data_IF_312175498576
#
_entry.id   IF_312175498576
#
_cell.length_a   1.000
_cell.length_b   1.000
_cell.length_c   1.000
_cell.angle_alpha   90.00
_cell.angle_beta   90.00
_cell.angle_gamma   90.00
#
_symmetry.space_group_name_H-M   'P 1'
#
loop_
_entity.id
_entity.type
_entity.pdbx_description
1 polymer ?
#
# COMPACT_ATOMS: atom_id res chain seq x y z
N UNK A 1 -52.75 -5.51 8.48
CA UNK A 1 -52.02 -5.81 9.36
C UNK A 1 -51.13 -6.81 9.36
N UNK A 2 -51.56 -8.06 9.26
CA UNK A 2 -50.28 -9.49 9.22
C UNK A 2 -49.78 -9.37 7.78
N UNK A 3 -50.41 -9.20 6.66
CA UNK A 3 -49.04 -8.68 5.60
C UNK A 3 -48.34 -7.48 5.67
N UNK A 4 -48.32 -6.63 6.27
CA UNK A 4 -47.12 -6.04 6.53
C UNK A 4 -46.15 -6.63 7.99
N UNK A 5 -46.81 -6.93 8.82
CA UNK A 5 -45.82 -8.26 9.67
C UNK A 5 -45.32 -8.96 9.34
N UNK A 6 -45.33 -9.92 8.40
CA UNK A 6 -44.78 -11.10 7.76
C UNK A 6 -43.87 -10.44 6.91
N UNK A 7 -44.43 -9.38 5.53
CA UNK A 7 -43.16 -8.86 5.46
C UNK A 7 -41.79 -8.03 6.23
N UNK A 8 -41.70 -7.12 7.12
CA UNK A 8 -41.09 -7.10 8.10
C UNK A 8 -40.17 -7.78 8.75
N UNK A 9 -40.59 -9.04 8.70
CA UNK A 9 -40.09 -10.03 9.41
C UNK A 9 -39.25 -10.73 8.39
N UNK A 10 -39.52 -10.68 7.38
CA UNK A 10 -38.99 -11.35 5.87
C UNK A 10 -37.57 -10.30 5.34
N UNK A 11 -37.79 -8.89 5.48
CA UNK A 11 -37.14 -8.04 5.28
C UNK A 11 -36.05 -8.11 6.22
N UNK A 12 -36.11 -8.08 7.52
CA UNK A 12 -34.94 -7.96 8.76
C UNK A 12 -34.77 -9.63 8.71
N UNK A 13 -34.83 -10.63 8.10
CA UNK A 13 -34.52 -11.93 7.57
C UNK A 13 -33.68 -11.60 6.63
N UNK A 14 -33.96 -11.12 5.69
CA UNK A 14 -32.75 -11.34 4.63
C UNK A 14 -31.44 -10.24 4.53
N UNK A 15 -32.16 -9.22 5.27
CA UNK A 15 -30.86 -7.84 5.99
C UNK A 15 -29.93 -8.50 6.81
N UNK A 16 -30.70 -9.13 7.72
CA UNK A 16 -29.76 -9.50 8.92
C UNK A 16 -28.65 -11.11 7.78
N UNK A 17 -29.33 -11.19 6.86
CA UNK A 17 -28.36 -12.41 6.18
C UNK A 17 -27.60 -11.67 5.33
N UNK A 18 -28.08 -10.69 5.08
CA UNK A 18 -27.09 -10.12 3.68
C UNK A 18 -25.76 -9.30 4.49
N UNK A 19 -26.20 -9.18 5.70
CA UNK A 19 -24.43 -8.48 6.57
C UNK A 19 -23.94 -9.36 7.45
N UNK A 20 -24.58 -10.46 7.39
CA UNK A 20 -23.55 -11.79 7.61
C UNK A 20 -22.69 -12.45 6.57
N UNK A 21 -23.01 -12.40 5.23
CA UNK A 21 -22.77 -12.02 4.29
C UNK A 21 -21.83 -11.68 4.01
N UNK A 22 -21.43 -10.27 3.88
CA UNK A 22 -20.87 -9.04 3.40
C UNK A 22 -20.36 -9.25 5.00
N UNK A 23 -20.39 -9.43 6.19
CA UNK A 23 -18.45 -9.96 7.02
C UNK A 23 -17.91 -10.40 6.59
N UNK A 24 -18.76 -11.86 6.42
CA UNK A 24 -18.09 -13.44 5.71
C UNK A 24 -16.92 -12.69 4.35
N UNK A 25 -17.81 -12.34 3.50
CA UNK A 25 -16.73 -11.43 2.53
C UNK A 25 -15.16 -10.84 2.77
N UNK A 26 -15.56 -9.53 4.11
CA UNK A 26 -14.75 -8.78 4.14
C UNK A 26 -14.03 -9.79 4.67
N UNK A 27 -13.87 -10.79 5.81
CA UNK A 27 -12.72 -11.58 6.33
C UNK A 27 -11.91 -12.61 5.36
N UNK A 28 -13.33 -13.17 4.36
CA UNK A 28 -12.82 -13.74 3.10
C UNK A 28 -11.36 -13.02 2.05
N UNK A 29 -11.82 -11.56 1.64
CA UNK A 29 -10.84 -10.95 1.41
C UNK A 29 -9.58 -10.47 1.95
N UNK A 30 -9.46 -10.69 3.31
CA UNK A 30 -8.16 -10.55 4.25
C UNK A 30 -7.70 -12.06 3.98
N UNK A 31 -7.96 -13.08 4.39
CA UNK A 31 -7.90 -14.64 4.30
C UNK A 31 -7.10 -14.50 2.78
N UNK A 32 -7.70 -14.04 2.02
CA UNK A 32 -7.39 -14.69 0.45
C UNK A 32 -5.70 -13.96 0.49
N UNK A 33 -6.04 -12.94 0.75
CA UNK A 33 -4.99 -12.14 0.58
C UNK A 33 -3.74 -12.46 1.58
N UNK A 34 -3.74 -12.90 2.87
CA UNK A 34 -2.65 -13.35 3.90
C UNK A 34 -2.29 -14.85 2.98
N UNK A 35 -3.20 -15.22 2.46
CA UNK A 35 -3.15 -16.67 2.10
C UNK A 35 -2.28 -16.68 0.64
N UNK A 36 -2.25 -15.58 -0.24
CA UNK A 36 -1.68 -15.58 -1.67
C UNK A 36 -0.09 -14.78 -1.22
N UNK A 37 0.17 -14.02 0.21
CA UNK A 37 1.30 -13.50 0.85
C UNK A 37 2.11 -14.81 1.00
N UNK A 38 1.00 -15.89 1.76
CA UNK A 38 2.09 -16.91 2.19
C UNK A 38 3.05 -17.92 1.32
N UNK A 39 1.71 -18.08 0.27
CA UNK A 39 2.08 -19.02 -1.16
C UNK A 39 3.22 -18.53 -1.05
N UNK A 40 3.79 -17.61 -1.40
CA UNK A 40 5.18 -16.50 -2.20
C UNK A 40 5.90 -17.14 -1.45
N UNK A 41 7.08 -17.67 -2.17
CA UNK A 41 8.31 -18.42 -1.01
C UNK A 41 9.06 -16.95 -1.18
N UNK A 42 9.37 -16.33 -2.56
CA UNK A 42 10.71 -15.72 -2.83
C UNK A 42 10.51 -14.04 -2.38
N UNK A 43 11.29 -13.89 -1.55
CA UNK A 43 10.75 -12.19 -0.52
C UNK A 43 10.89 -11.72 -1.58
N UNK A 44 11.75 -11.13 -2.60
CA UNK A 44 11.19 -10.39 -3.64
C UNK A 44 10.00 -10.06 -4.42
N UNK A 45 9.40 -11.21 -4.75
CA UNK A 45 8.42 -11.26 -5.10
C UNK A 45 7.20 -11.16 -4.15
N UNK A 46 7.27 -11.77 -2.88
CA UNK A 46 6.72 -10.95 -1.87
C UNK A 46 6.60 -9.71 -1.68
N UNK A 47 7.66 -9.41 -2.05
CA UNK A 47 7.79 -7.75 -1.11
C UNK A 47 6.58 -7.14 -2.51
N UNK A 48 7.28 -7.40 -3.57
CA UNK A 48 6.58 -6.55 -4.41
C UNK A 48 4.92 -6.35 -4.62
N UNK A 49 4.43 -8.08 -4.01
CA UNK A 49 2.70 -8.49 -3.73
C UNK A 49 2.11 -7.31 -2.47
N UNK A 50 3.06 -7.51 -1.57
CA UNK A 50 2.64 -6.58 -0.46
C UNK A 50 2.78 -5.27 -1.28
N UNK A 51 3.66 -4.34 -1.17
CA UNK A 51 3.69 -3.16 -1.51
C UNK A 51 2.22 -2.74 -2.53
N UNK A 52 2.51 -3.46 -3.59
CA UNK A 52 1.05 -3.13 -4.62
C UNK A 52 -0.47 -3.67 -4.55
N UNK A 53 -0.71 -4.26 -3.39
CA UNK A 53 -1.91 -5.05 -3.21
C UNK A 53 -2.13 -4.60 -1.32
N UNK A 54 -1.15 -4.54 -0.48
CA UNK A 54 -1.77 -4.52 0.93
C UNK A 54 -2.73 -4.17 0.95
N UNK A 55 -2.84 -2.95 0.64
CA UNK A 55 -4.12 -1.52 1.08
C UNK A 55 -4.94 -1.50 0.48
N UNK A 56 -4.71 -2.30 -1.25
CA UNK A 56 -6.19 -2.15 -1.64
C UNK A 56 -7.22 -3.15 -1.34
N UNK A 57 -6.62 -4.44 -0.60
CA UNK A 57 -7.35 -5.45 -0.13
C UNK A 57 -7.65 -5.47 1.16
N UNK A 58 -6.95 -4.99 2.26
CA UNK A 58 -7.21 -4.00 3.40
C UNK A 58 -8.78 -2.84 3.48
N UNK A 59 -8.60 -2.21 2.01
CA UNK A 59 -9.79 -1.16 1.72
C UNK A 59 -11.04 -1.76 1.32
N UNK A 60 -10.75 -2.85 0.10
CA UNK A 60 -12.08 -3.63 0.09
C UNK A 60 -12.43 -4.56 1.43
N UNK A 61 -11.66 -4.55 2.58
CA UNK A 61 -12.09 -5.80 3.15
C UNK A 61 -13.10 -4.69 3.88
N UNK A 62 -12.29 -3.70 4.60
CA UNK A 62 -13.11 -2.10 4.75
C UNK A 62 -14.36 -2.02 4.40
N UNK A 63 -14.67 -2.09 3.32
CA UNK A 63 -15.75 -1.68 2.82
C UNK A 63 -16.81 -2.66 2.88
N UNK A 64 -16.49 -3.90 2.66
CA UNK A 64 -17.35 -5.47 3.13
C UNK A 64 -17.92 -5.00 4.56
N UNK A 65 -17.15 -4.55 5.51
CA UNK A 65 -17.69 -4.42 6.49
C UNK A 65 -18.41 -3.14 7.38
N UNK A 66 -18.22 -1.91 6.49
CA UNK A 66 -19.01 -0.66 6.41
C UNK A 66 -20.53 -1.21 5.54
N UNK A 67 -20.36 -1.95 4.97
CA UNK A 67 -21.77 -2.61 4.35
C UNK A 67 -22.28 -3.32 5.19
N UNK A 68 -21.77 -4.24 5.69
CA UNK A 68 -22.27 -5.25 6.81
C UNK A 68 -22.92 -4.26 7.82
N UNK A 69 -22.45 -3.28 8.28
CA UNK A 69 -22.94 -2.41 9.36
C UNK A 69 -23.97 -1.72 9.66
N UNK A 70 -23.86 -1.08 7.37
CA UNK A 70 -25.25 -0.31 7.79
C UNK A 70 -26.21 -1.36 7.27
N UNK A 71 -26.30 -2.40 6.64
CA UNK A 71 -26.86 -3.58 5.98
C UNK A 71 -27.67 -4.00 7.69
N UNK A 72 -27.28 -3.89 8.77
CA UNK A 72 -27.16 -4.73 9.82
C UNK A 72 -28.36 -3.49 10.61
N UNK A 73 -27.84 -2.42 10.63
CA UNK A 73 -28.11 -1.77 11.13
C UNK A 73 -29.80 -0.92 10.63
N UNK A 74 -29.98 -1.54 9.54
CA UNK A 74 -31.51 -1.28 8.90
C UNK A 74 -32.07 -2.53 9.35
N UNK A 75 -32.02 -3.59 9.86
CA UNK A 75 -32.57 -4.52 11.12
C UNK A 75 -33.23 -3.77 12.36
N UNK A 76 -32.34 -2.94 12.86
CA UNK A 76 -32.66 -2.99 14.32
C UNK A 76 -33.82 -1.62 14.13
N UNK A 77 -34.72 -1.75 14.87
CA UNK A 77 -36.05 -0.91 15.54
C UNK A 77 -36.99 -1.11 14.32
N UNK A 78 -37.21 -2.22 13.39
CA UNK A 78 -38.19 -2.44 12.95
C UNK A 78 -39.28 -2.70 13.21
N UNK A 79 -39.99 -2.78 14.54
CA UNK A 79 -41.12 -2.52 15.25
C UNK A 79 -41.97 -0.89 15.32
N UNK A 80 -40.97 0.14 15.49
CA UNK A 80 -41.12 1.45 14.80
C UNK A 80 -41.81 1.32 13.71
N UNK A 81 -41.06 1.03 12.95
CA UNK A 81 -41.84 0.82 11.63
C UNK A 81 -43.30 0.81 11.35
N UNK A 82 -43.88 -0.08 12.18
CA UNK A 82 -44.97 -0.85 12.32
C UNK A 82 -46.22 0.40 12.69
N UNK A 83 -45.42 0.93 13.76
CA UNK A 83 -46.34 1.65 14.12
C UNK A 83 -45.92 3.42 13.90
N UNK A 84 -45.09 4.12 13.25
CA UNK A 84 -45.01 5.28 13.20
C UNK A 84 -45.28 5.28 11.22
N UNK A 85 -45.48 3.98 10.60
CA UNK A 85 -45.50 3.72 9.24
C UNK A 85 -44.39 4.25 8.46
N UNK A 86 -44.57 4.36 7.18
CA UNK A 86 -43.49 4.39 6.63
C UNK A 86 -41.97 5.15 6.41
N UNK A 87 -42.62 6.99 6.65
CA UNK A 87 -41.54 7.81 7.49
C UNK A 87 -40.64 7.22 8.44
N UNK A 88 -40.93 6.69 8.53
CA UNK A 88 -39.46 5.86 9.97
C UNK A 88 -38.59 5.39 8.84
N UNK A 89 -39.00 4.46 8.07
CA UNK A 89 -37.94 3.76 6.92
C UNK A 89 -37.03 4.50 6.27
N UNK A 90 -37.60 6.04 5.60
CA UNK A 90 -37.45 6.49 4.90
C UNK A 90 -36.29 7.31 6.20
N UNK A 91 -36.15 7.81 7.18
CA UNK A 91 -35.69 8.57 8.03
C UNK A 91 -34.20 7.43 8.21
N UNK A 92 -34.57 6.50 9.15
CA UNK A 92 -33.55 4.87 8.95
C UNK A 92 -32.54 4.80 7.53
N UNK A 93 -32.99 4.55 6.68
CA UNK A 93 -31.84 4.69 5.45
C UNK A 93 -31.06 6.01 5.33
N UNK A 94 -32.05 6.88 5.92
CA UNK A 94 -31.35 8.58 5.26
C UNK A 94 -30.06 8.69 6.64
N UNK A 95 -30.73 8.16 7.96
CA UNK A 95 -29.31 8.21 9.29
C UNK A 95 -28.13 6.94 8.53
N UNK A 96 -28.35 5.57 8.47
CA UNK A 96 -27.85 4.97 8.14
C UNK A 96 -26.90 5.19 6.67
N UNK A 97 -27.06 5.49 5.93
CA UNK A 97 -26.07 6.38 4.95
C UNK A 97 -25.93 7.37 5.19
N UNK A 98 -25.80 8.37 5.99
CA UNK A 98 -25.41 8.92 6.39
C UNK A 98 -24.39 8.69 7.58
N UNK A 99 -24.44 7.85 7.95
CA UNK A 99 -22.96 7.41 8.89
C UNK A 99 -22.28 6.56 8.26
N UNK A 100 -22.83 6.24 6.88
CA UNK A 100 -22.17 5.25 6.02
C UNK A 100 -21.40 6.22 5.38
N UNK A 101 -21.24 6.96 5.01
CA UNK A 101 -20.81 8.27 4.67
C UNK A 101 -19.18 8.79 5.32
N UNK A 102 -20.18 9.09 6.79
CA UNK A 102 -18.62 9.46 7.78
C UNK A 102 -18.05 8.37 7.81
N UNK A 103 -18.34 7.00 8.32
CA UNK A 103 -17.32 5.91 8.33
C UNK A 103 -16.66 5.87 6.87
N UNK A 104 -17.13 6.20 5.58
CA UNK A 104 -16.13 5.99 4.56
C UNK A 104 -15.08 7.08 4.59
N UNK A 105 -15.23 8.54 5.17
CA UNK A 105 -14.38 9.54 4.83
C UNK A 105 -13.21 8.54 6.34
N UNK A 106 -14.12 8.50 7.61
CA UNK A 106 -13.18 8.28 8.41
C UNK A 106 -12.11 6.85 8.29
N UNK A 107 -12.34 5.65 7.94
CA UNK A 107 -11.33 5.13 7.48
C UNK A 107 -10.67 4.95 6.02
N UNK A 108 -11.34 5.77 5.08
CA UNK A 108 -10.11 6.13 3.78
C UNK A 108 -8.97 7.36 4.61
N UNK A 109 -9.28 7.82 5.21
CA UNK A 109 -8.48 9.18 5.74
C UNK A 109 -7.30 8.02 7.03
N UNK A 110 -8.39 7.05 7.76
CA UNK A 110 -7.19 6.06 8.66
C UNK A 110 -6.13 5.52 7.82
N UNK A 111 -6.88 4.30 6.64
CA UNK A 111 -6.02 4.14 6.03
C UNK A 111 -4.74 4.59 4.92
N UNK A 112 -5.15 5.70 4.33
CA UNK A 112 -4.41 6.41 3.90
C UNK A 112 -3.23 6.82 4.27
N UNK A 113 -3.74 7.79 5.52
CA UNK A 113 -2.14 8.48 6.19
C UNK A 113 -1.69 7.68 7.34
N UNK A 114 -2.64 6.28 7.99
CA UNK A 114 -1.61 5.62 9.23
C UNK A 114 -1.56 4.50 8.74
N UNK A 115 -2.04 3.74 8.09
CA UNK A 115 -1.44 2.49 7.44
C UNK A 115 -0.02 2.52 6.79
N UNK A 116 0.32 3.64 6.04
CA UNK A 116 1.76 3.27 5.15
C UNK A 116 2.72 3.18 6.01
N UNK A 117 2.90 3.76 7.32
CA UNK A 117 3.83 3.48 8.34
C UNK A 117 4.14 2.03 8.60
N UNK A 118 2.83 1.55 8.47
CA UNK A 118 3.06 0.37 9.17
C UNK A 118 3.24 -0.79 8.00
N UNK A 119 2.95 -0.49 6.38
CA UNK A 119 3.39 -1.46 5.56
C UNK A 119 4.85 -1.15 5.43
N UNK A 120 5.26 0.22 5.46
CA UNK A 120 7.18 0.16 5.17
C UNK A 120 7.75 -0.44 6.07
N UNK A 121 7.39 -0.66 7.81
CA UNK A 121 7.65 -1.70 8.45
C UNK A 121 7.98 -3.15 8.29
N UNK A 122 6.74 -3.34 7.12
CA UNK A 122 6.57 -5.13 6.89
C UNK A 122 7.11 -4.53 5.77
N UNK A 123 7.27 -4.55 4.73
CA UNK A 123 8.08 -3.76 3.70
C UNK A 123 9.62 -4.34 3.69
N UNK A 124 10.35 -3.38 4.70
CA UNK A 124 12.03 -3.13 5.34
C UNK A 124 12.36 -4.65 5.63
N UNK A 125 11.13 -5.24 6.63
CA UNK A 125 11.72 -6.74 7.30
C UNK A 125 11.56 -7.40 6.26
N UNK A 126 10.99 -7.69 5.06
CA UNK A 126 10.75 -8.66 3.93
C UNK A 126 12.25 -8.18 3.04
N UNK A 127 12.92 -7.11 2.93
CA UNK A 127 13.32 -6.44 2.15
C UNK A 127 14.96 -6.70 2.81
N UNK A 128 15.16 -6.61 4.27
CA UNK A 128 16.71 -6.90 5.33
C UNK A 128 16.29 -8.04 5.48
N UNK A 129 15.67 -9.15 5.10
CA UNK A 129 15.74 -10.98 5.55
C UNK A 129 16.57 -11.54 4.43
N UNK A 130 17.89 -12.23 5.34
CA UNK A 130 18.64 -12.85 4.22
C UNK A 130 18.30 -13.58 3.10
N UNK A 131 18.68 -13.35 2.01
CA UNK A 131 18.27 -14.49 1.16
C UNK A 131 19.13 -16.10 1.31
N UNK A 132 18.72 -16.90 0.93
CA UNK A 132 18.91 -18.50 0.79
C UNK A 132 19.81 -18.48 -0.78
N UNK A 133 20.84 -18.69 -1.09
CA UNK A 133 21.34 -18.89 -2.32
C UNK A 133 20.92 -20.74 -2.77
N UNK A 134 21.18 -20.25 -3.79
CA UNK A 134 20.94 -21.91 -4.66
C UNK A 134 21.62 -23.21 -3.87
N UNK A 135 22.50 -22.97 -3.59
CA UNK A 135 23.73 -23.88 -2.47
C UNK A 135 22.91 -24.25 -1.06
N UNK A 136 21.80 -23.33 -0.63
CA UNK A 136 21.18 -23.63 0.73
C UNK A 136 21.83 -22.43 1.47
N UNK A 137 23.21 -21.39 1.87
CA UNK A 137 23.65 -20.72 2.04
C UNK A 137 22.82 -19.45 2.05
N UNK A 138 22.92 -18.78 3.77
CA UNK A 138 22.75 -17.50 3.78
C UNK A 138 23.87 -16.72 3.49
N UNK A 139 22.96 -15.72 2.07
CA UNK A 139 23.29 -14.53 1.58
C UNK A 139 23.74 -13.43 2.36
N UNK A 140 24.85 -12.61 2.37
CA UNK A 140 24.83 -11.36 2.93
C UNK A 140 24.63 -10.48 1.78
N UNK A 141 23.96 -9.41 2.75
CA UNK A 141 24.03 -7.85 1.67
C UNK A 141 24.98 -7.47 2.15
N UNK A 142 24.97 -6.53 0.57
CA UNK A 142 26.09 -5.75 0.39
C UNK A 142 25.84 -4.67 0.95
N UNK A 143 27.05 -3.18 1.16
CA UNK A 143 26.38 -1.79 1.65
C UNK A 143 26.81 -1.53 0.18
N UNK A 144 25.97 0.10 -0.03
CA UNK A 144 25.86 0.54 -1.09
C UNK A 144 27.49 0.89 -2.01
N UNK A 145 28.60 1.52 -1.32
CA UNK A 145 30.25 1.58 -1.36
C UNK A 145 30.58 -0.17 -2.51
N UNK A 146 29.93 -1.50 -1.70
CA UNK A 146 30.36 -2.63 -2.21
C UNK A 146 29.77 -2.88 -3.63
N UNK A 147 28.59 -2.32 -3.00
CA UNK A 147 27.01 -2.72 -4.48
C UNK A 147 27.35 -1.99 -5.64
N UNK A 148 28.21 -0.59 -5.36
CA UNK A 148 28.79 -0.08 -6.77
C UNK A 148 29.45 -0.85 -7.93
N UNK A 149 30.47 -1.57 -6.87
CA UNK A 149 31.13 -2.48 -7.80
C UNK A 149 30.77 -3.57 -8.33
N UNK A 150 29.43 -4.15 -8.15
CA UNK A 150 28.72 -5.53 -8.93
C UNK A 150 27.72 -5.15 -9.82
N UNK A 151 27.82 -3.82 -9.86
CA UNK A 151 26.49 -3.17 -10.90
C UNK A 151 26.84 -2.99 -11.59
N UNK A 152 26.64 -2.86 -13.37
CA UNK A 152 26.68 -2.45 -14.46
C UNK A 152 26.23 -0.73 -14.87
N UNK A 153 27.21 -0.67 -15.51
CA UNK A 153 26.82 0.75 -15.27
C UNK A 153 25.57 1.23 -15.76
N UNK A 154 24.25 0.55 -16.80
CA UNK A 154 23.05 1.05 -16.83
C UNK A 154 22.49 0.86 -15.61
N UNK A 155 22.43 0.05 -15.03
CA UNK A 155 22.06 -0.39 -13.61
C UNK A 155 22.36 0.68 -12.63
N UNK A 156 23.97 1.33 -12.64
CA UNK A 156 23.74 2.51 -12.00
C UNK A 156 23.62 3.46 -12.28
N UNK A 157 23.59 3.75 -13.79
CA UNK A 157 22.62 5.06 -13.84
C UNK A 157 21.32 5.26 -14.29
N UNK A 158 20.48 3.64 -14.22
CA UNK A 158 19.00 3.69 -13.48
C UNK A 158 18.92 3.96 -12.23
N UNK A 159 19.81 3.44 -11.01
CA UNK A 159 19.35 4.14 -10.03
C UNK A 159 19.51 5.67 -9.65
N UNK A 160 20.23 6.26 -10.24
CA UNK A 160 20.13 7.45 -9.95
C UNK A 160 19.31 8.35 -10.57
N UNK A 161 18.99 8.04 -11.91
CA UNK A 161 18.29 8.64 -12.99
C UNK A 161 16.71 8.71 -12.38
N UNK A 162 16.22 7.44 -12.20
CA UNK A 162 15.15 6.50 -11.75
C UNK A 162 14.60 6.55 -10.27
N UNK A 163 15.62 6.74 -9.27
CA UNK A 163 15.36 6.25 -8.16
C UNK A 163 15.04 5.07 -7.97
N UNK A 164 15.72 4.11 -8.51
CA UNK A 164 15.96 2.73 -8.27
C UNK A 164 16.94 2.45 -6.94
N UNK A 165 16.60 2.03 -6.15
CA UNK A 165 17.79 1.08 -5.18
C UNK A 165 17.66 -0.13 -5.71
N UNK A 166 18.81 -0.42 -5.58
CA UNK A 166 19.30 -2.25 -6.00
C UNK A 166 20.36 -2.52 -5.00
N UNK A 167 20.00 -3.93 -4.30
CA UNK A 167 20.57 -4.32 -3.13
C UNK A 167 21.34 -6.02 -3.98
N UNK A 168 22.01 -5.87 -3.40
CA UNK A 168 23.15 -6.82 -4.03
C UNK A 168 23.53 -7.92 -2.84
N UNK A 169 22.67 -9.00 -2.91
CA UNK A 169 23.32 -10.07 -2.09
C UNK A 169 23.96 -10.91 -2.64
N UNK A 170 25.70 -11.92 -1.65
CA UNK A 170 26.09 -12.15 -2.37
C UNK A 170 26.53 -13.43 -1.71
N UNK A 171 26.97 -14.63 -2.22
CA UNK A 171 27.17 -16.08 -0.77
C UNK A 171 28.20 -15.91 -1.30
N UNK A 172 29.31 -15.82 -0.08
CA UNK A 172 30.23 -15.58 0.13
C UNK A 172 31.53 -17.11 -0.24
N UNK A 173 30.52 -17.88 0.11
CA UNK A 173 31.36 -19.75 -0.17
C UNK A 173 30.88 -20.13 -1.49
N UNK A 174 30.41 -19.55 -2.48
CA UNK A 174 30.29 -19.84 -3.93
C UNK A 174 30.31 -18.92 -4.78
N UNK A 175 30.44 -17.34 -4.55
CA UNK A 175 29.97 -16.23 -5.09
C UNK A 175 28.56 -15.93 -5.68
N UNK A 176 28.08 -16.96 -5.50
CA UNK A 176 26.35 -16.53 -6.28
C UNK A 176 26.00 -15.38 -5.70
N UNK A 177 26.06 -14.73 -6.65
CA UNK A 177 24.90 -12.95 -6.11
C UNK A 177 23.43 -13.39 -6.71
N UNK A 178 22.92 -12.44 -5.79
CA UNK A 178 21.39 -11.99 -6.73
C UNK A 178 21.30 -10.24 -6.34
N UNK A 179 20.94 -9.46 -7.49
CA UNK A 179 20.24 -8.48 -7.60
C UNK A 179 19.24 -8.51 -7.93
N UNK A 180 18.85 -7.24 -6.96
CA UNK A 180 17.23 -6.87 -6.52
C UNK A 180 16.58 -5.84 -6.56
N UNK A 181 15.93 -4.91 -7.14
CA UNK A 181 15.15 -4.11 -8.07
C UNK A 181 14.23 -3.44 -7.04
N UNK A 182 14.53 -2.11 -6.40
CA UNK A 182 13.47 -1.38 -5.72
C UNK A 182 12.81 -0.14 -5.68
N UNK A 183 11.71 0.41 -6.62
CA UNK A 183 11.45 1.41 -7.27
C UNK A 183 11.29 2.66 -5.52
N UNK A 184 12.09 3.72 -5.53
CA UNK A 184 11.83 4.40 -4.56
C UNK A 184 10.57 5.31 -4.85
N UNK A 185 10.06 5.61 -6.09
CA UNK A 185 8.87 6.01 -5.92
C UNK A 185 7.57 5.37 -5.41
N UNK A 186 7.47 4.58 -4.91
CA UNK A 186 6.84 3.30 -4.25
C UNK A 186 6.65 3.68 -3.16
N UNK A 187 7.79 3.91 -2.22
CA UNK A 187 7.95 4.31 -0.57
C UNK A 187 7.32 5.60 -0.45
N UNK A 188 6.62 5.61 0.86
CA UNK A 188 6.00 6.22 1.24
C UNK A 188 7.26 7.07 3.05
N UNK A 189 7.62 8.78 2.83
CA UNK A 189 8.74 9.05 3.27
C UNK A 189 7.72 9.91 4.52
N UNK A 190 8.30 9.80 5.36
CA UNK A 190 7.49 11.11 6.71
C UNK A 190 7.59 12.55 6.11
N UNK A 191 6.47 12.90 6.16
CA UNK A 191 6.31 15.06 5.25
C UNK A 191 7.07 15.32 7.16
N UNK A 192 7.25 16.14 6.43
CA UNK A 192 8.42 17.41 7.31
C UNK A 192 7.38 18.23 7.60
N UNK A 193 6.10 18.68 7.30
CA UNK A 193 5.16 19.79 7.54
C UNK A 193 4.00 19.10 8.30
N UNK A 194 3.42 18.09 8.11
CA UNK A 194 2.34 17.06 8.50
C UNK A 194 2.50 15.98 9.71
N UNK A 195 3.85 15.43 9.68
CA UNK A 195 4.38 14.21 10.42
C UNK A 195 3.83 13.34 9.93
N UNK A 196 3.04 12.68 8.80
CA UNK A 196 2.55 11.67 8.61
C UNK A 196 3.14 11.01 7.19
N UNK A 197 3.63 9.58 7.20
CA UNK A 197 4.03 8.80 5.94
C UNK A 197 3.00 8.80 4.96
N UNK A 198 3.25 9.99 4.23
CA UNK A 198 2.62 9.91 2.95
C UNK A 198 3.30 11.17 1.59
N UNK A 199 4.61 11.51 2.12
CA UNK A 199 5.27 12.08 1.18
C UNK A 199 5.82 11.06 0.35
N UNK A 200 6.12 11.27 -1.37
CA UNK A 200 6.65 10.16 -2.13
C UNK A 200 6.98 10.98 -2.98
N UNK A 201 8.06 10.35 -3.71
CA UNK A 201 8.64 11.15 -5.11
C UNK A 201 7.78 11.31 -6.49
N UNK A 202 7.24 12.37 -6.86
CA UNK A 202 6.01 12.49 -7.84
C UNK A 202 6.50 13.39 -9.11
N UNK A 203 7.72 13.36 -9.41
CA UNK A 203 8.64 13.48 -10.39
C UNK A 203 10.00 14.08 -9.83
N UNK A 204 10.58 13.40 -11.26
CA UNK A 204 12.31 13.93 -11.45
C UNK A 204 12.64 14.20 -12.42
N UNK A 205 13.22 15.45 -12.71
CA UNK A 205 14.16 16.10 -13.27
C UNK A 205 15.30 16.81 -13.32
N UNK A 206 16.16 16.69 -14.61
CA UNK A 206 17.34 17.47 -14.68
C UNK A 206 17.39 17.95 -15.05
N UNK A 207 18.27 19.21 -14.17
CA UNK A 207 18.29 19.86 -14.22
C UNK A 207 19.56 20.52 -14.97
N UNK A 208 20.75 19.42 -15.17
CA UNK A 208 21.83 19.49 -15.50
C UNK A 208 22.88 18.47 -15.70
N UNK A 209 22.40 18.06 -17.26
CA UNK A 209 23.24 16.76 -17.62
C UNK A 209 24.23 16.59 -17.38
N UNK A 210 24.73 15.42 -16.84
CA UNK A 210 26.08 14.84 -16.60
C UNK A 210 27.21 15.45 -17.71
N UNK A 211 28.06 15.56 -17.64
CA UNK A 211 29.17 15.66 -19.22
C UNK A 211 30.50 14.83 -18.64
N UNK A 212 31.53 15.03 -19.48
CA UNK A 212 32.68 14.30 -18.87
C UNK A 212 33.49 15.02 -18.07
N UNK A 213 33.37 16.43 -18.15
CA UNK A 213 34.07 17.24 -17.50
C UNK A 213 33.30 17.51 -16.27
N UNK A 214 32.28 17.93 -15.97
CA UNK A 214 31.29 18.31 -15.07
C UNK A 214 30.23 17.24 -14.64
N UNK A 215 29.89 16.92 -13.53
CA UNK A 215 28.74 16.66 -12.63
C UNK A 215 27.37 16.94 -13.16
N UNK A 216 25.85 16.20 -13.04
CA UNK A 216 24.88 16.25 -13.53
C UNK A 216 24.19 17.06 -12.34
N UNK A 217 23.12 17.29 -12.32
CA UNK A 217 22.72 17.61 -10.74
C UNK A 217 20.64 16.97 -11.44
N UNK A 218 20.28 16.13 -10.61
CA UNK A 218 18.73 15.54 -10.80
C UNK A 218 17.78 16.43 -9.27
N UNK A 219 16.95 16.96 -10.02
CA UNK A 219 16.16 17.26 -8.68
C UNK A 219 15.11 16.35 -8.71
N UNK A 220 14.81 15.82 -7.17
CA UNK A 220 13.80 15.02 -6.58
C UNK A 220 12.97 16.06 -6.30
N UNK A 221 10.99 15.68 -6.71
CA UNK A 221 10.01 16.78 -6.13
C UNK A 221 9.35 15.50 -5.78
N UNK A 222 9.41 15.74 -4.35
CA UNK A 222 8.23 15.27 -3.44
C UNK A 222 7.11 15.89 -2.72
N UNK A 223 6.23 15.10 -3.15
CA UNK A 223 4.78 16.09 -2.25
C UNK A 223 4.35 15.26 -1.73
N UNK A 224 3.65 15.66 -0.40
CA UNK A 224 2.69 14.72 0.28
C UNK A 224 0.82 15.00 -0.02
N UNK A 225 0.84 13.38 -0.14
CA UNK A 225 -0.39 12.87 -0.71
C UNK A 225 -1.91 13.05 0.27
N UNK A 226 -1.32 14.05 2.02
CA UNK A 226 -2.18 14.53 2.32
C UNK A 226 -2.51 16.11 2.35
N UNK A 227 -1.53 16.41 3.22
CA UNK A 227 -1.24 18.12 3.29
C UNK A 227 -0.93 18.76 1.79
N UNK A 228 -0.52 18.02 0.99
CA UNK A 228 -0.19 18.85 -0.51
C UNK A 228 1.48 19.38 -0.30
N UNK A 229 2.25 19.58 0.70
CA UNK A 229 3.29 20.12 0.44
C UNK A 229 4.45 19.74 -0.24
N UNK A 230 4.98 19.99 -0.94
CA UNK A 230 6.11 19.74 -1.65
C UNK A 230 8.08 20.17 -1.16
N UNK A 231 8.41 19.21 -1.53
CA UNK A 231 9.66 19.43 -0.99
C UNK A 231 10.93 19.25 -2.52
N UNK A 232 11.73 19.56 -2.74
CA UNK A 232 12.68 19.37 -3.79
C UNK A 232 13.99 19.49 -3.26
N UNK A 233 15.16 18.18 -3.39
CA UNK A 233 15.36 17.41 -3.14
C UNK A 233 16.85 17.57 -4.26
N UNK A 234 18.42 18.37 -4.12
CA UNK A 234 19.08 17.87 -5.41
C UNK A 234 19.85 16.90 -5.18
N UNK A 235 20.17 15.76 -5.73
CA UNK A 235 21.10 14.97 -6.12
C UNK A 235 22.17 15.46 -6.79
N UNK A 236 23.44 15.01 -6.63
CA UNK A 236 24.17 15.42 -7.78
C UNK A 236 24.35 13.83 -8.45
N UNK A 237 24.36 13.94 -9.68
CA UNK A 237 24.62 12.91 -10.87
C UNK A 237 26.24 12.58 -10.82
N UNK A 238 27.03 11.73 -10.90
CA UNK A 238 28.07 11.26 -11.60
C UNK A 238 28.73 12.04 -12.75
N UNK A 239 29.69 12.11 -13.08
CA UNK A 239 30.00 12.39 -14.93
C UNK A 239 29.95 11.32 -15.53
N UNK A 240 30.27 11.77 -16.41
CA UNK A 240 30.09 10.47 -17.60
C UNK A 240 30.92 9.77 -17.55
N UNK A 241 31.59 8.57 -17.79
CA UNK A 241 32.58 8.12 -18.15
C UNK A 241 32.84 7.69 -19.31
N UNK A 242 34.27 7.56 -19.46
CA UNK A 242 34.54 7.38 -20.93
C UNK A 242 34.19 6.29 -21.57
N UNK A 243 33.89 5.25 -20.84
CA UNK A 243 33.60 3.68 -21.26
C UNK A 243 32.38 3.87 -21.54
N UNK A 244 31.21 4.74 -21.07
CA UNK A 244 29.76 4.66 -21.70
C UNK A 244 29.77 5.23 -23.30
N UNK A 245 30.22 3.85 -24.23
CA UNK A 245 29.76 4.11 -25.50
C UNK A 245 29.32 2.92 -26.16
#
# INVERSE_FOLDING_TARGET
METTSTFLSTWDQYMYVGSVMCIALGVLILLYHEFKVFQIKDLKEKYDYVNLNEIKYFWYSMMAFIAAVVIYANTIATEKIAREGTRWFFVRIFVTAGFAVIAYFVFYSLVRIYYPRQLEKRLARLRNTPRISPAGNAMRKLSESEEQHHLDESQRADGVIHSIDYDVWVDEATGFKKIEKYPAYQHAEECSECGYFTMSIAREEIEKAPTFGEPGVLLKHYKCSYCGHREQHEITVAKLSANAV
#
